data_IF_369019513336
#
_entry.id   IF_369019513336
#
_cell.length_a   1.000
_cell.length_b   1.000
_cell.length_c   1.000
_cell.angle_alpha   90.00
_cell.angle_beta   90.00
_cell.angle_gamma   90.00
#
_symmetry.space_group_name_H-M   'P 1'
#
loop_
_entity.id
_entity.type
_entity.pdbx_description
1 polymer ?
#
# COMPACT_ATOMS: atom_id res chain seq x y z
N UNK A 1 26.83 9.24 4.29
CA UNK A 1 26.94 9.40 2.42
C UNK A 1 25.30 9.69 2.14
N UNK A 2 25.38 10.57 1.09
CA UNK A 2 24.10 11.12 0.06
C UNK A 2 23.74 10.19 -0.84
N UNK A 3 22.59 9.80 -0.56
CA UNK A 3 21.79 8.54 -1.30
C UNK A 3 21.73 9.49 -2.58
N UNK A 4 22.09 8.68 -3.95
CA UNK A 4 21.51 8.99 -5.17
C UNK A 4 19.57 8.63 -5.53
N UNK A 5 19.27 9.82 -6.01
CA UNK A 5 17.70 9.43 -6.75
C UNK A 5 17.60 8.25 -7.13
N UNK A 6 18.46 7.48 -7.98
CA UNK A 6 18.51 6.50 -8.04
C UNK A 6 17.95 5.08 -6.92
N UNK A 7 19.32 5.44 -6.16
CA UNK A 7 18.87 4.94 -5.13
C UNK A 7 18.05 4.87 -3.82
N UNK A 8 17.11 6.13 -3.53
CA UNK A 8 16.46 6.81 -2.94
C UNK A 8 15.08 6.31 -3.32
N UNK A 9 14.59 5.88 -5.31
CA UNK A 9 13.92 5.49 -5.55
C UNK A 9 13.66 4.05 -5.63
N UNK A 10 14.84 2.98 -5.67
CA UNK A 10 14.91 1.68 -5.47
C UNK A 10 15.13 1.63 -3.75
N UNK A 11 15.14 1.78 -2.94
CA UNK A 11 14.55 2.02 -1.61
C UNK A 11 12.87 1.64 -1.30
N UNK A 12 12.07 2.88 -1.87
CA UNK A 12 11.03 3.29 -1.98
C UNK A 12 10.70 1.89 -2.84
N UNK A 13 11.07 1.81 -4.06
CA UNK A 13 10.30 0.60 -4.35
C UNK A 13 10.40 -1.17 -4.00
N UNK A 14 11.13 -1.55 -3.41
CA UNK A 14 11.24 -2.30 -2.73
C UNK A 14 10.56 -2.60 -1.48
N UNK A 15 10.33 -1.56 -0.72
CA UNK A 15 9.57 -1.31 0.19
C UNK A 15 8.23 -1.59 -0.03
N UNK A 16 7.92 -0.91 -1.31
CA UNK A 16 6.45 -1.50 -2.12
C UNK A 16 6.55 -2.66 -2.55
N UNK A 17 7.67 -3.16 -2.97
CA UNK A 17 7.14 -4.28 -3.35
C UNK A 17 7.39 -5.48 -1.88
N UNK A 18 8.20 -5.24 -1.40
CA UNK A 18 7.38 -5.85 0.28
C UNK A 18 6.03 -5.73 0.66
N UNK A 19 5.76 -4.72 0.80
CA UNK A 19 4.32 -4.35 1.03
C UNK A 19 3.19 -5.43 0.12
N UNK A 20 3.77 -4.80 -1.25
CA UNK A 20 2.70 -6.00 -1.95
C UNK A 20 2.60 -7.12 -1.87
N UNK A 21 3.39 -8.09 -1.81
CA UNK A 21 3.90 -9.42 -1.47
C UNK A 21 3.11 -9.74 -0.30
N UNK A 22 3.29 -8.85 0.81
CA UNK A 22 2.35 -9.39 1.89
C UNK A 22 0.89 -8.87 2.12
N UNK A 23 0.37 -8.01 1.26
CA UNK A 23 -1.02 -7.59 1.42
C UNK A 23 -1.48 -8.65 0.59
N UNK A 24 -0.61 -9.18 -0.56
CA UNK A 24 -1.43 -10.29 -1.54
C UNK A 24 -1.24 -11.29 -0.63
N UNK A 25 -0.22 -12.01 -0.07
CA UNK A 25 -0.33 -13.10 1.40
C UNK A 25 -1.69 -13.75 2.16
N UNK A 26 -1.87 -11.80 2.69
CA UNK A 26 -2.81 -11.80 3.61
C UNK A 26 -3.86 -11.74 3.24
N UNK A 27 -3.94 -11.39 2.10
CA UNK A 27 -5.85 -11.68 1.49
C UNK A 27 -6.15 -13.41 1.39
N UNK A 28 -4.97 -14.04 0.79
CA UNK A 28 -4.99 -15.37 0.41
C UNK A 28 -5.08 -16.10 1.60
N UNK A 29 -4.47 -15.91 2.71
CA UNK A 29 -4.61 -16.42 4.60
C UNK A 29 -5.52 -16.01 4.66
N UNK A 30 -6.28 -14.93 4.56
CA UNK A 30 -7.74 -14.30 5.65
C UNK A 30 -8.63 -15.03 4.69
N UNK A 31 -8.89 -15.07 3.70
CA UNK A 31 -9.70 -16.28 2.58
C UNK A 31 -9.84 -17.37 3.46
N UNK A 32 -8.27 -17.87 3.30
CA UNK A 32 -8.86 -19.89 3.44
C UNK A 32 -8.72 -19.99 4.81
N UNK A 33 -8.28 -19.11 6.02
CA UNK A 33 -8.40 -19.46 7.06
C UNK A 33 -9.70 -19.10 7.81
N UNK A 34 -10.52 -18.10 7.04
CA UNK A 34 -11.96 -18.62 7.91
C UNK A 34 -12.65 -19.34 6.70
N UNK A 35 -12.95 -19.48 5.17
CA UNK A 35 -13.10 -20.49 4.79
C UNK A 35 -13.04 -21.95 5.72
N UNK A 36 -11.59 -22.14 6.45
CA UNK A 36 -11.91 -23.17 6.93
C UNK A 36 -12.38 -23.32 8.35
N UNK A 37 -12.69 -22.34 9.15
CA UNK A 37 -13.57 -21.79 10.10
C UNK A 37 -14.80 -22.29 9.68
N UNK A 38 -15.22 -22.58 8.57
CA UNK A 38 -16.77 -22.64 8.01
C UNK A 38 -17.57 -21.32 7.76
N UNK A 39 -16.48 -20.17 7.52
CA UNK A 39 -17.61 -18.90 7.16
C UNK A 39 -17.96 -18.96 5.29
N UNK A 40 -18.90 -18.71 4.91
CA UNK A 40 -19.57 -18.21 4.13
C UNK A 40 -18.51 -17.56 3.10
N UNK A 41 -19.09 -17.75 1.71
CA UNK A 41 -18.31 -17.00 0.72
C UNK A 41 -18.86 -15.34 1.01
N UNK A 42 -19.80 -15.29 1.31
CA UNK A 42 -20.29 -13.79 1.28
C UNK A 42 -19.93 -13.25 2.74
N UNK A 43 -19.95 -14.00 3.99
CA UNK A 43 -18.65 -13.40 5.43
C UNK A 43 -17.61 -13.13 5.12
N UNK A 44 -16.76 -14.13 4.38
CA UNK A 44 -15.73 -13.79 3.84
C UNK A 44 -15.79 -12.49 2.74
N UNK A 45 -16.35 -12.10 2.13
CA UNK A 45 -16.11 -10.92 1.37
C UNK A 45 -16.68 -9.65 2.29
N UNK A 46 -17.44 -9.65 3.17
CA UNK A 46 -17.48 -8.71 4.67
C UNK A 46 -16.45 -8.48 4.96
N UNK A 47 -15.24 -9.26 5.63
CA UNK A 47 -13.87 -9.06 6.09
C UNK A 47 -13.73 -8.19 5.33
N UNK A 48 -13.27 -8.28 3.93
CA UNK A 48 -12.83 -6.91 3.03
C UNK A 48 -13.29 -5.68 2.60
N UNK A 49 -14.56 -5.55 3.28
CA UNK A 49 -15.67 -4.37 2.70
C UNK A 49 -15.01 -3.03 3.46
N UNK A 50 -14.03 -2.86 4.56
CA UNK A 50 -14.13 -1.67 4.73
C UNK A 50 -12.19 -1.54 4.21
N UNK A 51 -11.69 -2.84 3.77
CA UNK A 51 -9.82 -2.47 3.36
C UNK A 51 -10.37 -1.85 1.98
N UNK A 52 -11.25 -1.80 1.09
CA UNK A 52 -11.39 -1.34 -0.46
C UNK A 52 -12.07 0.32 0.23
N UNK A 53 -12.83 0.13 0.88
CA UNK A 53 -13.71 1.64 1.64
C UNK A 53 -13.09 2.44 2.38
N UNK A 54 -11.85 2.10 3.04
CA UNK A 54 -10.62 3.02 3.36
C UNK A 54 -10.12 3.07 2.64
N UNK A 55 -9.32 1.82 1.51
CA UNK A 55 -8.94 2.23 0.79
C UNK A 55 -8.76 3.59 -0.58
N UNK A 56 -10.53 3.90 -0.92
CA UNK A 56 -11.19 4.94 -1.70
C UNK A 56 -10.64 5.91 -0.93
N UNK A 57 -11.13 5.92 0.22
CA UNK A 57 -11.01 7.05 1.01
C UNK A 57 -9.35 8.05 0.83
N UNK A 58 -8.90 6.77 1.38
CA UNK A 58 -7.19 6.93 1.49
C UNK A 58 -6.97 7.56 -0.27
N UNK A 59 -7.65 7.26 -1.26
CA UNK A 59 -6.93 7.40 -2.07
C UNK A 59 -7.39 8.91 -3.12
N UNK A 60 -8.43 8.95 -2.40
CA UNK A 60 -8.72 10.21 -2.65
C UNK A 60 -8.05 11.54 -1.91
N UNK A 61 -7.43 11.37 -0.68
CA UNK A 61 -6.77 12.23 0.26
C UNK A 61 -4.92 11.69 0.25
N UNK A 62 -4.52 10.56 -0.08
CA UNK A 62 -3.14 10.55 0.13
C UNK A 62 -2.36 11.36 -0.70
N UNK A 63 -3.06 11.85 -2.00
CA UNK A 63 -1.76 12.54 -3.00
C UNK A 63 -1.79 14.57 -2.40
N UNK A 64 -2.81 14.60 -1.39
CA UNK A 64 -2.67 15.94 -0.76
C UNK A 64 -1.67 15.68 -0.18
N UNK A 65 -1.64 14.83 0.73
CA UNK A 65 -1.10 14.50 2.10
C UNK A 65 0.34 13.94 1.59
N UNK A 66 0.16 13.21 0.39
CA UNK A 66 1.93 13.09 0.26
C UNK A 66 2.75 14.71 -0.14
N UNK A 67 1.96 15.41 -0.95
CA UNK A 67 2.51 16.50 -1.19
C UNK A 67 2.34 17.29 -0.62
N UNK A 68 1.93 17.37 0.80
CA UNK A 68 2.40 18.37 1.95
C UNK A 68 2.99 18.11 2.72
N UNK A 69 3.09 16.25 3.45
CA UNK A 69 4.29 15.99 4.16
C UNK A 69 5.44 15.20 3.79
N UNK A 70 5.66 15.11 2.24
CA UNK A 70 6.50 14.46 1.53
C UNK A 70 5.87 13.34 1.93
N UNK A 71 7.14 12.12 0.35
CA UNK A 71 6.60 10.74 0.51
C UNK A 71 7.50 10.09 1.64
N UNK A 72 8.23 10.38 2.48
CA UNK A 72 8.97 9.39 3.51
C UNK A 72 8.05 9.47 4.31
N UNK A 73 7.21 10.61 4.67
CA UNK A 73 6.25 10.60 5.69
C UNK A 73 5.09 9.08 5.28
N UNK A 74 4.52 9.60 4.45
CA UNK A 74 3.58 8.58 3.63
C UNK A 74 3.43 7.45 3.69
N UNK A 75 5.27 6.88 2.87
CA UNK A 75 5.77 5.74 2.82
C UNK A 75 5.75 4.82 4.43
N UNK A 76 6.12 5.75 5.45
CA UNK A 76 6.34 5.57 6.76
C UNK A 76 5.25 4.87 7.32
N UNK A 77 4.20 5.81 7.27
CA UNK A 77 3.02 5.51 8.10
C UNK A 77 2.00 4.46 7.37
N UNK A 78 2.45 4.18 6.12
CA UNK A 78 1.88 3.42 5.47
C UNK A 78 2.10 2.05 5.77
N UNK A 79 3.32 1.78 5.84
CA UNK A 79 4.38 0.87 6.20
C UNK A 79 4.30 0.27 7.54
N UNK A 80 3.96 1.33 8.60
CA UNK A 80 3.67 1.10 10.22
C UNK A 80 2.27 0.36 10.41
N UNK A 81 1.16 1.11 9.36
CA UNK A 81 0.05 1.00 9.62
C UNK A 81 -0.25 -0.89 9.00
N UNK A 82 -0.02 -1.40 8.54
CA UNK A 82 0.09 -2.82 7.46
C UNK A 82 0.74 -3.54 8.39
N UNK A 83 1.67 -3.25 9.53
CA UNK A 83 2.91 -3.87 9.98
C UNK A 83 2.01 -3.87 11.50
N UNK A 84 1.22 -2.64 11.86
CA UNK A 84 0.09 -2.50 12.47
C UNK A 84 -1.11 -3.93 12.55
N UNK A 85 -1.90 -3.70 11.18
CA UNK A 85 -2.69 -4.55 10.93
C UNK A 85 -2.31 -5.98 10.75
N UNK A 86 -1.33 -6.54 10.33
CA UNK A 86 -0.62 -7.57 10.75
C UNK A 86 -0.74 -8.16 12.12
N UNK A 87 -0.22 -7.30 12.84
CA UNK A 87 -0.31 -7.67 14.33
C UNK A 87 -0.84 -7.86 15.12
N UNK A 88 -2.34 -7.02 14.66
CA UNK A 88 -3.50 -7.16 15.19
C UNK A 88 -3.99 -8.65 14.80
N UNK A 89 -3.91 -9.18 13.35
CA UNK A 89 -4.70 -10.53 12.89
C UNK A 89 -3.95 -11.78 13.67
N UNK A 90 -2.95 -11.46 14.97
CA UNK A 90 -2.06 -12.54 15.25
C UNK A 90 -3.15 -12.92 16.64
N UNK A 91 -3.82 -12.05 17.39
CA UNK A 91 -4.60 -13.09 18.72
C UNK A 91 -5.91 -13.53 17.99
N UNK A 92 -6.25 -13.40 17.16
CA UNK A 92 -7.36 -13.79 15.87
C UNK A 92 -7.83 -15.60 16.47
N UNK A 93 -8.30 -16.16 17.31
CA UNK A 93 -8.94 -17.61 17.04
C UNK A 93 -9.81 -18.00 17.27
N UNK A 94 -9.94 -19.36 16.60
CA UNK A 94 -11.35 -20.26 16.28
C UNK A 94 -12.21 -19.92 17.40
N UNK A 95 -12.00 -19.84 18.66
CA UNK A 95 -12.75 -19.75 19.96
C UNK A 95 -13.65 -18.65 20.25
N UNK A 96 -13.02 -17.34 19.48
CA UNK A 96 -14.22 -16.23 19.27
C UNK A 96 -15.24 -16.62 18.70
N UNK A 97 -16.32 -15.45 19.42
CA UNK A 97 -17.17 -15.18 19.04
C UNK A 97 -17.18 -14.97 17.53
N UNK A 98 -18.04 -15.33 16.52
CA UNK A 98 -17.65 -14.61 15.38
C UNK A 98 -18.04 -13.45 14.98
N UNK A 99 -18.96 -12.89 15.48
CA UNK A 99 -19.58 -11.25 15.42
C UNK A 99 -17.84 -10.90 16.23
N UNK A 100 -17.62 -10.65 16.79
CA UNK A 100 -16.13 -10.58 17.62
C UNK A 100 -15.03 -10.54 16.38
N UNK A 101 -14.99 -11.68 15.83
CA UNK A 101 -14.07 -11.88 14.50
C UNK A 101 -13.95 -11.66 13.36
N UNK A 102 -15.42 -11.36 13.56
CA UNK A 102 -15.82 -10.52 12.08
C UNK A 102 -15.67 -8.72 11.90
N UNK A 103 -15.93 -8.36 12.84
CA UNK A 103 -15.60 -6.65 13.77
C UNK A 103 -14.39 -6.20 13.60
N UNK A 104 -13.32 -7.23 14.71
CA UNK A 104 -12.15 -7.16 14.55
C UNK A 104 -11.55 -7.19 13.36
N UNK A 105 -11.54 -8.73 12.53
CA UNK A 105 -11.01 -8.39 11.40
C UNK A 105 -11.19 -7.81 9.82
N UNK A 106 -12.39 -6.95 10.33
CA UNK A 106 -13.15 -5.96 9.35
C UNK A 106 -11.72 -4.62 9.86
N UNK A 107 -11.85 -4.20 11.60
CA UNK A 107 -11.21 -3.31 11.75
C UNK A 107 -9.57 -3.12 11.06
N UNK A 108 -9.09 -4.58 11.22
CA UNK A 108 -7.73 -4.38 10.61
C UNK A 108 -7.10 -4.42 9.31
N UNK A 109 -8.45 -4.75 8.42
CA UNK A 109 -8.70 -4.86 6.97
C UNK A 109 -8.41 -3.29 6.58
N UNK A 110 -9.26 -2.48 7.25
CA UNK A 110 -9.44 -1.24 7.00
C UNK A 110 -8.31 -0.44 7.54
N UNK A 111 -7.40 -0.78 8.13
CA UNK A 111 -5.84 0.05 8.45
C UNK A 111 -4.42 -0.63 7.40
N UNK A 112 -5.20 -1.88 6.88
CA UNK A 112 -4.84 -2.05 5.59
C UNK A 112 -4.97 -2.02 4.29
N UNK A 113 -6.17 -1.46 3.98
CA UNK A 113 -6.92 -0.76 3.30
C UNK A 113 -5.80 0.91 3.41
N UNK A 114 -6.13 1.45 4.04
CA UNK A 114 -5.46 2.82 4.55
C UNK A 114 -3.67 2.79 3.86
N UNK A 115 -3.46 1.47 4.70
CA UNK A 115 -2.02 0.96 4.31
C UNK A 115 -1.35 1.19 3.14
N UNK A 116 -2.23 0.16 2.36
CA UNK A 116 -2.14 0.20 1.15
C UNK A 116 -2.20 1.58 -0.19
N UNK A 117 -2.87 2.28 0.76
CA UNK A 117 -2.62 3.48 -1.22
C UNK A 117 -2.26 4.49 -0.48
N UNK A 118 -1.56 4.70 0.85
CA UNK A 118 -0.65 5.13 1.10
C UNK A 118 0.79 5.22 0.60
N UNK A 119 1.34 3.27 0.51
CA UNK A 119 2.04 3.14 -0.25
C UNK A 119 2.54 3.27 -1.86
N UNK A 120 1.22 2.68 -2.14
CA UNK A 120 0.95 2.92 -3.44
C UNK A 120 1.19 4.57 -4.42
N UNK A 121 0.80 5.27 -3.55
CA UNK A 121 1.35 6.64 -3.68
C UNK A 121 2.54 7.29 -3.42
N UNK A 122 3.42 6.76 -1.96
CA UNK A 122 4.47 6.84 -2.13
C UNK A 122 5.30 6.69 -3.43
N UNK A 123 5.11 5.13 -3.54
CA UNK A 123 5.74 4.69 -5.19
C UNK A 123 5.50 4.88 -6.27
N UNK A 124 4.38 5.58 -6.30
CA UNK A 124 4.28 6.32 -7.73
C UNK A 124 4.85 8.02 -7.79
N UNK A 125 4.53 8.55 -6.44
CA UNK A 125 5.07 9.77 -6.58
C UNK A 125 6.95 9.82 -6.44
N UNK A 126 7.40 8.58 -6.13
CA UNK A 126 8.64 8.87 -6.16
C UNK A 126 9.53 8.40 -7.56
N UNK A 127 8.51 8.14 -8.63
CA UNK A 127 9.05 8.10 -9.88
C UNK A 127 9.57 9.37 -10.32
N UNK A 128 8.80 10.55 -9.88
CA UNK A 128 9.33 11.68 -10.43
C UNK A 128 10.73 12.11 -10.21
N UNK A 129 11.05 11.34 -8.78
CA UNK A 129 12.54 12.02 -8.42
C UNK A 129 13.26 11.82 -9.38
N UNK A 130 13.37 10.74 -10.10
CA UNK A 130 14.15 9.75 -11.14
C UNK A 130 14.58 10.30 -12.88
N UNK A 131 12.94 10.59 -12.83
CA UNK A 131 12.72 11.21 -14.31
C UNK A 131 13.39 12.99 -13.79
N UNK A 132 14.55 13.44 -14.89
CA UNK A 132 15.40 14.64 -14.77
C UNK A 132 13.99 15.34 -15.40
N UNK A 133 13.64 17.04 -14.93
CA UNK A 133 13.01 17.39 -15.70
C UNK A 133 13.92 18.98 -16.40
N UNK A 134 14.12 18.11 -17.52
CA UNK A 134 14.94 18.85 -18.23
C UNK A 134 13.74 19.44 -19.33
N UNK A 135 14.03 21.12 -19.72
CA UNK A 135 13.39 21.93 -20.41
C UNK A 135 13.73 21.53 -21.68
N UNK A 136 14.40 20.97 -21.95
CA UNK A 136 14.95 21.00 -23.46
C UNK A 136 14.59 19.52 -24.38
N UNK A 137 14.02 18.41 -23.47
CA UNK A 137 13.84 17.32 -24.15
C UNK A 137 12.28 16.91 -23.33
N UNK A 138 11.48 17.11 -23.11
CA UNK A 138 9.74 17.05 -22.49
C UNK A 138 9.53 15.34 -22.82
N UNK A 139 9.91 15.03 -24.36
CA UNK A 139 9.06 13.99 -25.24
C UNK A 139 10.44 12.67 -24.51
N UNK A 140 11.46 13.39 -24.23
CA UNK A 140 12.41 12.31 -23.51
C UNK A 140 11.77 11.71 -21.94
N UNK A 141 11.32 12.85 -21.39
CA UNK A 141 11.00 12.64 -19.88
C UNK A 141 9.67 11.94 -19.73
N UNK A 142 8.86 12.35 -20.73
CA UNK A 142 7.95 11.68 -20.53
C UNK A 142 8.06 10.29 -20.91
N UNK A 143 8.49 9.55 -21.72
CA UNK A 143 8.90 8.61 -22.08
C UNK A 143 9.74 7.43 -21.03
N UNK A 144 10.72 8.18 -20.16
CA UNK A 144 11.36 7.76 -19.06
C UNK A 144 10.63 7.44 -18.08
N UNK A 145 9.21 8.49 -17.86
CA UNK A 145 8.13 8.69 -16.84
C UNK A 145 7.40 7.24 -17.23
N UNK A 146 6.96 7.14 -18.33
CA UNK A 146 5.97 5.98 -18.86
C UNK A 146 6.43 4.54 -18.79
N UNK A 147 8.40 4.47 -18.92
CA UNK A 147 8.63 3.40 -18.82
C UNK A 147 8.99 2.58 -17.11
N UNK A 148 9.25 3.97 -16.23
CA UNK A 148 9.31 3.77 -14.98
C UNK A 148 7.96 3.19 -14.80
N UNK A 149 7.11 3.78 -14.71
CA UNK A 149 5.84 3.91 -14.33
C UNK A 149 4.89 2.18 -14.66
N UNK A 150 5.39 2.08 -16.18
CA UNK A 150 5.26 0.68 -16.84
C UNK A 150 5.67 -0.74 -16.11
N UNK A 151 7.09 -0.74 -15.32
CA UNK A 151 7.83 -1.10 -14.60
C UNK A 151 7.37 -1.23 -13.32
N UNK A 152 6.82 -0.08 -12.43
CA UNK A 152 6.35 -0.31 -11.28
C UNK A 152 5.52 -1.08 -10.86
N UNK A 153 3.93 -0.72 -12.22
CA UNK A 153 3.16 -1.46 -12.32
C UNK A 153 3.15 -2.83 -12.81
N UNK A 154 3.81 -3.39 -13.73
CA UNK A 154 3.59 -4.55 -13.68
C UNK A 154 4.54 -5.28 -12.89
N UNK A 155 5.48 -4.95 -12.56
CA UNK A 155 5.89 -5.58 -11.16
C UNK A 155 5.50 -5.80 -10.11
N UNK A 156 4.92 -4.51 -9.64
CA UNK A 156 3.24 -4.79 -8.68
C UNK A 156 2.09 -5.90 -8.93
N UNK A 157 1.69 -6.05 -10.47
CA UNK A 157 0.65 -6.84 -10.48
C UNK A 157 1.86 -8.63 -9.95
N UNK A 158 2.88 -8.37 -10.93
CA UNK A 158 3.61 -9.93 -10.40
C UNK A 158 3.75 -10.41 -9.24
N UNK A 159 4.07 -9.05 -8.51
CA UNK A 159 4.23 -9.47 -6.85
C UNK A 159 2.93 -9.48 -6.27
N UNK A 160 1.70 -9.12 -6.60
CA UNK A 160 0.39 -9.98 -5.98
C UNK A 160 0.47 -10.84 -6.47
N UNK A 161 0.07 -11.75 -7.71
CA UNK A 161 0.24 -12.51 -7.89
C UNK A 161 0.83 -14.32 -7.08
N UNK A 162 2.34 -13.41 -7.03
CA UNK A 162 3.04 -14.09 -6.09
C UNK A 162 2.98 -14.35 -4.55
N UNK A 163 2.27 -13.08 -3.97
CA UNK A 163 1.75 -12.85 -2.68
C UNK A 163 0.50 -13.67 -2.24
N UNK A 164 -0.20 -13.81 -2.82
CA UNK A 164 -1.44 -14.79 -3.23
C UNK A 164 -1.43 -15.88 -3.26
N UNK A 165 0.15 -16.90 -3.61
CA UNK A 165 0.20 -18.24 -3.69
C UNK A 165 1.00 -18.24 -2.45
N UNK A 166 1.90 -16.87 -2.13
CA UNK A 166 2.59 -17.22 -0.81
C UNK A 166 1.64 -17.36 0.70
N UNK A 167 0.65 -16.78 0.56
CA UNK A 167 -0.01 -16.46 1.27
C UNK A 167 -1.18 -18.03 1.78
N UNK A 168 -1.37 -18.90 0.67
CA UNK A 168 -1.83 -19.99 0.55
C UNK A 168 -0.15 -21.23 1.55
N UNK A 169 0.84 -21.00 0.92
CA UNK A 169 1.55 -21.97 1.10
C UNK A 169 2.28 -21.50 2.64
N UNK A 170 2.08 -19.94 3.17
CA UNK A 170 2.37 -19.76 4.62
C UNK A 170 1.43 -20.80 6.00
N UNK A 171 0.33 -20.07 4.81
CA UNK A 171 -1.02 -21.16 6.24
C UNK A 171 -1.14 -22.24 6.23
N UNK A 172 -0.53 -23.36 5.09
CA UNK A 172 -0.83 -24.76 4.84
C UNK A 172 0.54 -25.06 5.53
N UNK A 173 2.02 -24.61 5.99
CA UNK A 173 2.94 -24.82 6.00
C UNK A 173 3.13 -24.33 8.04
N UNK A 174 2.60 -22.99 8.33
CA UNK A 174 3.15 -22.68 9.44
C UNK A 174 1.50 -22.28 10.03
N UNK A 175 0.16 -22.16 9.79
CA UNK A 175 -1.01 -21.95 9.99
C UNK A 175 -0.84 -20.61 10.02
N UNK A 176 -2.05 -20.14 10.49
CA UNK A 176 -2.49 -18.40 10.48
C UNK A 176 -1.64 -17.13 10.90
N UNK A 177 -1.23 -17.71 12.43
CA UNK A 177 -0.87 -16.52 13.53
C UNK A 177 0.92 -16.72 13.11
N UNK A 178 1.44 -17.68 12.95
CA UNK A 178 2.68 -18.05 12.77
C UNK A 178 2.97 -16.94 11.18
N UNK A 179 2.43 -17.53 10.11
CA UNK A 179 2.50 -17.01 8.47
C UNK A 179 2.10 -15.31 8.61
N UNK A 180 1.33 -14.48 9.50
CA UNK A 180 1.16 -13.40 10.39
C UNK A 180 2.17 -12.80 10.62
N UNK A 181 2.85 -13.39 11.34
CA UNK A 181 3.83 -12.96 12.67
C UNK A 181 5.23 -13.04 11.35
N UNK A 182 5.34 -13.90 10.85
CA UNK A 182 6.24 -13.64 9.50
C UNK A 182 5.92 -12.45 8.57
N UNK A 183 5.07 -12.66 8.49
CA UNK A 183 4.90 -11.28 7.05
C UNK A 183 5.24 -9.94 7.71
N UNK A 184 4.81 -10.03 9.08
CA UNK A 184 5.00 -9.19 10.09
C UNK A 184 6.70 -8.46 10.13
N UNK A 185 7.00 -9.77 10.54
CA UNK A 185 8.55 -9.18 10.62
C UNK A 185 9.65 -9.13 9.44
N UNK A 186 8.89 -9.55 8.46
CA UNK A 186 9.58 -9.32 6.68
C UNK A 186 9.38 -8.04 6.58
N UNK A 187 8.17 -7.56 6.74
CA UNK A 187 7.70 -5.95 6.18
C UNK A 187 8.45 -4.99 7.55
N UNK A 188 8.74 -5.29 8.60
CA UNK A 188 9.36 -4.36 9.71
C UNK A 188 10.88 -4.61 9.09
N UNK A 189 11.11 -5.74 8.64
CA UNK A 189 12.92 -5.46 8.03
C UNK A 189 13.18 -4.52 6.73
N UNK A 190 12.03 -4.54 5.46
CA UNK A 190 11.67 -3.86 4.63
C UNK A 190 11.53 -2.17 5.27
N UNK A 191 10.56 -2.21 6.27
CA UNK A 191 10.61 -1.09 6.81
C UNK A 191 11.86 0.15 7.55
N UNK A 192 12.67 -1.05 7.65
CA UNK A 192 14.48 -0.87 8.65
C UNK A 192 15.34 -0.34 7.15
N UNK A 193 14.81 -0.23 6.05
CA UNK A 193 15.58 -0.04 4.98
C UNK A 193 15.34 1.29 4.76
N UNK A 194 14.27 1.61 4.78
CA UNK A 194 13.45 3.06 4.45
C UNK A 194 13.89 4.05 5.95
N UNK A 195 14.21 3.71 6.65
CA UNK A 195 15.01 4.84 7.61
C UNK A 195 16.15 5.49 7.19
N UNK A 196 16.99 5.05 6.08
CA UNK A 196 18.03 5.81 5.41
C UNK A 196 17.70 7.44 4.29
N UNK A 197 16.26 6.54 4.04
CA UNK A 197 15.53 8.12 2.94
C UNK A 197 15.77 9.17 3.90
N UNK A 198 15.82 10.42 3.11
CA UNK A 198 15.66 11.99 3.53
C UNK A 198 14.66 12.23 3.85
N UNK A 199 14.93 13.09 4.84
CA UNK A 199 13.22 13.90 5.24
C UNK A 199 12.22 14.47 4.30
N UNK A 200 13.01 15.37 3.11
CA UNK A 200 12.79 16.10 2.24
C UNK A 200 11.87 15.23 0.54
N UNK A 201 12.74 13.76 0.86
CA UNK A 201 11.77 13.55 -0.30
C UNK A 201 10.55 13.33 -0.87
N UNK A 202 10.52 13.85 -2.07
CA UNK A 202 9.23 14.59 -2.79
C UNK A 202 8.46 15.70 -1.94
N UNK A 203 8.71 16.00 -1.20
CA UNK A 203 8.15 17.33 -0.33
C UNK A 203 7.83 18.43 -1.34
N UNK A 204 6.97 19.07 -2.11
CA UNK A 204 6.35 20.30 -2.77
C UNK A 204 7.25 21.22 -1.94
N UNK A 205 7.75 22.24 -2.37
CA UNK A 205 8.35 23.54 -2.09
C UNK A 205 6.90 24.17 -1.23
N UNK A 206 5.90 24.21 -2.12
CA UNK A 206 5.06 24.83 -1.58
C UNK A 206 4.09 24.42 -0.86
N UNK A 207 3.48 24.25 0.11
CA UNK A 207 2.42 22.94 1.00
C UNK A 207 0.79 23.26 0.32
N UNK A 208 0.65 22.94 -0.84
CA UNK A 208 -0.60 22.64 -1.05
C UNK A 208 -1.79 22.63 0.06
N UNK A 209 -2.86 24.11 -0.23
CA UNK A 209 -3.73 24.06 0.74
C UNK A 209 -4.93 23.02 0.45
N UNK A 210 -6.07 22.78 1.39
CA UNK A 210 -7.15 22.08 1.18
C UNK A 210 -7.63 22.26 -0.01
N UNK A 211 -7.92 23.41 -0.60
CA UNK A 211 -8.50 23.28 -1.63
C UNK A 211 -7.65 23.17 -3.22
N UNK A 212 -6.82 22.63 -3.16
CA UNK A 212 -5.89 21.96 -3.95
C UNK A 212 -6.14 20.77 -4.30
N UNK A 213 -7.19 19.72 -3.26
CA UNK A 213 -7.90 18.73 -3.51
C UNK A 213 -8.64 19.07 -4.93
N UNK A 214 -9.76 19.62 -4.87
CA UNK A 214 -10.58 19.90 -6.15
C UNK A 214 -9.69 20.78 -7.24
N UNK A 215 -10.14 20.21 -8.65
CA UNK A 215 -9.69 21.03 -9.85
C UNK A 215 -10.65 22.31 -9.99
N UNK A 216 -9.88 22.91 -10.43
CA UNK A 216 -10.46 24.53 -10.93
C UNK A 216 -11.62 24.43 -11.89
N UNK A 217 -11.29 22.50 -12.80
CA UNK A 217 -12.19 22.96 -13.87
C UNK A 217 -13.16 21.63 -13.15
N UNK A 218 -14.46 22.21 -13.13
CA UNK A 218 -15.71 20.69 -12.59
C UNK A 218 -15.88 19.96 -13.70
N UNK A 219 -15.33 19.77 -15.35
CA UNK A 219 -15.32 18.76 -15.67
C UNK A 219 -14.23 18.06 -15.20
N UNK A 220 -13.12 18.45 -14.63
CA UNK A 220 -12.14 17.37 -14.24
C UNK A 220 -12.27 16.60 -12.76
N UNK A 221 -13.26 17.59 -11.70
CA UNK A 221 -13.98 17.07 -10.70
C UNK A 221 -14.92 15.76 -11.23
N UNK A 222 -15.95 16.38 -12.00
CA UNK A 222 -16.56 14.93 -12.15
C UNK A 222 -15.46 14.09 -13.21
N UNK A 223 -15.14 14.01 -14.04
CA UNK A 223 -13.82 12.75 -14.28
C UNK A 223 -13.15 11.95 -13.41
N UNK A 224 -12.89 12.81 -12.38
CA UNK A 224 -12.29 11.87 -11.41
C UNK A 224 -13.27 11.57 -10.31
N UNK A 225 -14.06 12.00 -10.12
CA UNK A 225 -15.23 11.11 -9.92
C UNK A 225 -15.47 9.61 -10.51
N UNK A 226 -15.88 10.05 -11.87
CA UNK A 226 -15.83 8.94 -12.91
C UNK A 226 -14.81 7.80 -13.00
N UNK A 227 -13.64 7.93 -13.15
CA UNK A 227 -12.98 7.19 -12.59
C UNK A 227 -12.47 6.29 -11.11
N UNK A 228 -13.36 6.77 -10.05
CA UNK A 228 -12.91 5.78 -9.09
C UNK A 228 -14.27 5.21 -8.30
N UNK A 229 -15.06 4.67 -9.89
CA UNK A 229 -16.28 3.57 -9.91
C UNK A 229 -15.40 2.50 -10.65
#
# INVERSE_FOLDING_TARGET
>A
MKLTALQQYGIVTANYWAFTLTDGALRMLVVFHFHELGYSTLEIAFLFLFYEFFGVLTNLYGGWIGARYGLRLTLWVGTLLQILALVMLIPVAASWPKLLSVVYVMAAQAISGIAKDLNKMSAKSAIKTVVPETPDDEQRGQKQLFRWVAILTGSKNALKGVGFFLGGVLLTAFGFKTAVGLMAIGLTVAFGMTLVLPGEIGRMKQKPGFNALFSKSAGINLLLSLIHI
#
